data_IF_141471186843
#
_entry.id   IF_141471186843
#
_cell.length_a   1.000
_cell.length_b   1.000
_cell.length_c   1.000
_cell.angle_alpha   90.00
_cell.angle_beta   90.00
_cell.angle_gamma   90.00
#
_symmetry.space_group_name_H-M   'P 1'
#
loop_
_entity.id
_entity.type
_entity.pdbx_description
1 polymer ?
#
# COMPACT_ATOMS: atom_id res chain seq x y z
N UNK A 1 1.92 22.58 10.99
CA UNK A 1 2.18 21.36 10.32
C UNK A 1 0.39 20.74 10.41
N UNK A 2 -0.34 19.82 9.05
CA UNK A 2 -1.42 19.33 9.36
C UNK A 2 -1.16 18.20 10.14
N UNK A 3 -1.53 17.25 11.30
CA UNK A 3 -1.18 16.11 11.88
C UNK A 3 -1.77 14.79 10.49
N UNK A 4 -2.39 15.71 9.96
CA UNK A 4 -2.97 14.49 8.52
C UNK A 4 -2.18 14.30 7.23
N UNK A 5 -1.61 13.23 6.84
CA UNK A 5 -0.70 13.39 5.39
C UNK A 5 -1.74 13.14 4.21
N UNK A 6 -2.73 12.23 4.60
CA UNK A 6 -3.34 11.85 2.97
C UNK A 6 -5.11 12.32 4.17
N UNK A 7 -5.72 13.27 3.03
CA UNK A 7 -6.80 13.15 3.26
C UNK A 7 -8.14 13.13 2.18
N UNK A 8 -9.11 12.61 2.47
CA UNK A 8 -10.48 12.66 1.90
C UNK A 8 -11.68 12.70 2.14
N UNK A 9 -12.05 13.56 1.37
CA UNK A 9 -13.83 14.45 1.82
C UNK A 9 -14.49 14.21 0.32
N UNK A 10 -15.98 13.56 1.10
CA UNK A 10 -16.94 13.16 0.11
C UNK A 10 -16.51 12.67 -1.22
N UNK A 11 -15.07 11.74 -0.97
CA UNK A 11 -14.49 11.23 -2.57
C UNK A 11 -15.21 9.87 -2.89
N UNK A 12 -16.08 10.60 -4.55
CA UNK A 12 -16.62 9.61 -4.46
C UNK A 12 -16.51 9.11 -6.07
N UNK A 13 -16.41 7.73 -6.21
CA UNK A 13 -15.95 7.51 -8.07
C UNK A 13 -17.33 6.22 -8.23
N UNK A 14 -17.77 7.11 -9.78
CA UNK A 14 -19.22 6.37 -10.30
C UNK A 14 -18.48 5.56 -11.47
N UNK A 15 -18.61 4.73 -12.30
CA UNK A 15 -18.19 3.95 -13.56
C UNK A 15 -19.65 3.57 -14.25
N UNK A 16 -20.42 4.60 -15.37
CA UNK A 16 -21.91 4.38 -15.34
C UNK A 16 -22.81 4.26 -14.31
N UNK A 17 -23.47 2.99 -14.36
CA UNK A 17 -24.60 2.67 -13.10
C UNK A 17 -23.72 2.84 -11.81
N UNK A 18 -22.55 2.23 -11.88
CA UNK A 18 -22.26 1.51 -10.92
C UNK A 18 -20.97 2.21 -9.76
N UNK A 19 -21.50 2.49 -8.79
CA UNK A 19 -20.54 3.27 -7.87
C UNK A 19 -19.90 2.19 -7.06
N UNK A 20 -18.58 2.79 -7.42
CA UNK A 20 -17.26 2.07 -7.12
C UNK A 20 -17.02 2.58 -5.33
N UNK A 21 -17.00 3.96 -5.02
CA UNK A 21 -16.66 4.62 -4.22
C UNK A 21 -17.46 5.45 -3.55
N UNK A 22 -17.85 5.56 -2.45
CA UNK A 22 -19.30 6.35 -1.97
C UNK A 22 -18.80 6.99 -1.02
N UNK A 23 -18.66 8.55 -1.05
CA UNK A 23 -18.58 10.05 0.05
C UNK A 23 -17.67 9.42 0.89
N UNK A 24 -16.51 9.00 0.87
CA UNK A 24 -15.12 8.69 1.32
C UNK A 24 -14.86 9.84 2.03
N UNK A 25 -14.89 9.87 3.32
CA UNK A 25 -14.04 10.61 4.11
C UNK A 25 -12.75 9.99 5.17
N UNK A 26 -12.07 10.26 4.83
CA UNK A 26 -10.57 9.50 5.47
C UNK A 26 -9.52 10.21 5.85
N UNK A 27 -8.92 10.19 6.91
CA UNK A 27 -7.70 11.08 7.42
C UNK A 27 -6.59 9.84 7.82
N UNK A 28 -5.22 9.91 7.41
CA UNK A 28 -4.29 9.21 7.33
C UNK A 28 -3.13 9.75 7.86
N UNK A 29 -2.61 9.88 9.39
CA UNK A 29 -1.87 10.35 10.11
C UNK A 29 -0.22 9.68 9.45
N UNK A 30 0.37 11.75 9.48
CA UNK A 30 2.12 11.20 9.16
C UNK A 30 2.94 9.90 9.96
N UNK A 31 3.66 8.99 9.25
CA UNK A 31 4.18 7.34 9.84
C UNK A 31 3.43 6.60 10.36
N UNK A 32 2.08 6.85 10.15
CA UNK A 32 0.92 5.80 10.26
C UNK A 32 0.74 4.59 9.06
N UNK A 33 0.77 3.60 9.56
CA UNK A 33 0.41 2.40 9.03
C UNK A 33 -1.09 1.62 8.81
N UNK A 34 -1.50 2.63 8.21
CA UNK A 34 -2.96 2.71 7.76
C UNK A 34 -3.62 1.30 6.78
N UNK A 35 -4.06 -0.11 7.00
CA UNK A 35 -4.93 -0.83 6.48
C UNK A 35 -6.44 -0.18 5.37
N UNK A 36 -6.58 -0.86 4.11
CA UNK A 36 -7.90 -0.74 3.92
C UNK A 36 -8.25 -1.81 3.91
N UNK A 37 -9.33 -2.52 4.56
CA UNK A 37 -9.94 -4.22 5.02
C UNK A 37 -10.87 -4.23 4.04
N UNK A 38 -11.29 -4.98 3.43
CA UNK A 38 -12.06 -5.55 2.17
C UNK A 38 -12.20 -6.60 1.54
N UNK A 39 -13.50 -7.16 1.05
CA UNK A 39 -13.58 -7.75 -0.04
C UNK A 39 -12.94 -7.59 -1.68
N UNK A 40 -12.65 -8.15 -2.22
CA UNK A 40 -12.30 -7.89 -3.75
C UNK A 40 -13.54 -6.73 -4.13
N UNK A 41 -13.18 -6.18 -5.00
CA UNK A 41 -14.55 -5.05 -5.14
C UNK A 41 -14.84 -4.06 -4.79
N UNK A 42 -14.61 -3.92 -3.30
CA UNK A 42 -14.92 -3.25 -2.32
C UNK A 42 -14.52 -1.58 -2.32
N UNK A 43 -13.71 -1.41 -3.27
CA UNK A 43 -13.41 0.14 -3.73
C UNK A 43 -12.14 0.66 -3.35
N UNK A 44 -11.27 -0.53 -2.50
CA UNK A 44 -10.09 -0.26 -2.42
C UNK A 44 -9.00 0.14 -3.21
N UNK A 45 -8.73 -0.44 -4.31
CA UNK A 45 -7.84 -0.14 -5.63
C UNK A 45 -8.48 0.88 -6.23
N UNK A 46 -9.79 1.27 -6.18
CA UNK A 46 -10.17 2.70 -6.99
C UNK A 46 -9.96 3.52 -6.25
N UNK A 47 -9.82 3.81 -4.55
CA UNK A 47 -9.60 4.67 -3.48
C UNK A 47 -8.16 5.06 -4.03
N UNK A 48 -6.95 3.88 -3.94
CA UNK A 48 -5.80 3.94 -4.12
C UNK A 48 -5.62 5.47 -5.62
N UNK A 49 -5.55 4.59 -6.84
CA UNK A 49 -5.91 5.28 -8.02
C UNK A 49 -6.31 6.59 -8.09
N UNK A 50 -7.40 7.35 -7.23
CA UNK A 50 -7.83 8.08 -6.86
C UNK A 50 -6.83 9.02 -6.35
N UNK A 51 -6.44 8.44 -5.49
CA UNK A 51 -5.07 8.88 -4.77
C UNK A 51 -3.90 9.34 -5.31
N UNK A 52 -3.65 8.10 -6.31
CA UNK A 52 -2.35 8.52 -7.29
C UNK A 52 -2.63 9.44 -8.17
N UNK A 53 -3.98 9.67 -8.31
CA UNK A 53 -4.12 10.93 -9.71
C UNK A 53 -4.31 9.96 -10.84
N UNK A 54 -4.66 9.11 -10.72
CA UNK A 54 -4.81 7.90 -12.24
C UNK A 54 -6.01 7.39 -12.70
N UNK A 55 -7.01 7.96 -11.47
CA UNK A 55 -8.56 8.46 -12.29
C UNK A 55 -9.34 9.31 -11.55
N UNK A 56 -10.11 10.21 -12.15
CA UNK A 56 -10.43 11.24 -11.17
C UNK A 56 -11.99 10.84 -10.54
N UNK A 57 -11.96 12.03 -9.09
CA UNK A 57 -13.03 11.60 -8.92
C UNK A 57 -14.48 12.15 -9.71
N UNK A 58 -15.70 11.25 -9.48
CA UNK A 58 -16.73 11.78 -9.50
C UNK A 58 -17.14 13.21 -8.66
N UNK A 59 -16.93 13.12 -7.88
CA UNK A 59 -17.50 13.84 -6.91
C UNK A 59 -16.43 13.99 -5.26
N UNK A 60 -15.87 15.10 -4.83
CA UNK A 60 -15.68 15.36 -3.88
C UNK A 60 -13.68 15.25 -4.31
N UNK A 61 -12.80 15.60 -3.02
CA UNK A 61 -11.21 15.43 -3.71
C UNK A 61 -10.53 14.65 -2.53
N UNK A 62 -8.96 14.46 -3.08
CA UNK A 62 -8.46 13.91 -1.89
C UNK A 62 -6.72 14.80 -2.07
N UNK A 63 -6.19 14.71 -1.11
CA UNK A 63 -5.02 15.44 -0.79
C UNK A 63 -4.01 15.13 0.00
N UNK A 64 -2.83 14.69 -0.88
CA UNK A 64 -1.40 14.50 -0.16
C UNK A 64 -0.58 14.97 0.20
N UNK A 65 -0.42 15.73 1.52
CA UNK A 65 0.63 16.77 1.90
C UNK A 65 0.27 17.64 1.53
N UNK A 66 -1.43 18.33 1.16
CA UNK A 66 -1.78 19.07 0.87
C UNK A 66 -1.77 19.88 -0.49
N UNK A 67 -0.85 19.02 -1.20
CA UNK A 67 -1.31 18.59 -2.32
C UNK A 67 -2.78 17.93 -3.53
N UNK A 68 -3.37 18.59 -4.04
CA UNK A 68 -4.70 18.14 -4.53
C UNK A 68 -4.33 16.69 -5.71
N UNK A 69 -5.23 15.72 -5.44
CA UNK A 69 -4.45 14.35 -5.95
C UNK A 69 -5.03 14.71 -7.65
N UNK A 70 -5.89 15.42 -8.20
CA UNK A 70 -6.59 15.25 -9.68
C UNK A 70 -5.79 16.59 -10.20
N UNK A 71 -5.47 18.03 -9.56
CA UNK A 71 -5.21 18.89 -9.78
C UNK A 71 -3.23 19.08 -10.07
N UNK A 72 -2.77 18.35 -8.81
CA UNK A 72 -1.25 18.04 -8.91
C UNK A 72 -1.12 16.58 -8.72
N UNK A 73 -0.83 15.57 -9.57
CA UNK A 73 -0.83 14.43 -9.59
C UNK A 73 0.80 14.50 -10.03
N UNK A 74 1.58 14.91 -10.71
CA UNK A 74 2.90 15.10 -10.75
C UNK A 74 3.80 15.13 -9.17
N UNK A 75 3.46 16.39 -8.64
CA UNK A 75 3.55 16.79 -7.30
C UNK A 75 2.98 15.55 -5.94
N UNK A 76 1.97 14.88 -6.66
CA UNK A 76 1.54 13.33 -5.30
C UNK A 76 2.61 12.16 -6.15
N UNK A 77 3.01 12.32 -7.24
CA UNK A 77 3.49 11.29 -7.39
C UNK A 77 5.30 11.22 -7.24
N UNK A 78 5.72 12.85 -7.50
CA UNK A 78 7.13 12.42 -6.40
C UNK A 78 7.65 12.26 -5.32
N UNK A 79 6.61 12.07 -4.51
CA UNK A 79 6.42 11.71 -2.84
C UNK A 79 5.86 10.43 -2.47
N UNK A 80 4.67 9.84 -3.44
CA UNK A 80 4.43 9.17 -2.88
C UNK A 80 5.06 7.64 -4.05
N UNK A 81 4.88 6.50 -3.50
CA UNK A 81 5.52 5.24 -3.97
C UNK A 81 4.01 4.42 -4.07
N UNK A 82 3.63 3.83 -5.16
CA UNK A 82 2.84 2.76 -5.35
C UNK A 82 3.72 1.67 -5.70
N UNK A 83 3.44 0.43 -4.76
CA UNK A 83 3.22 -1.35 -5.17
C UNK A 83 2.10 -1.91 -5.55
N UNK A 84 1.96 -1.75 -6.58
CA UNK A 84 0.22 -2.63 -6.93
C UNK A 84 0.56 -4.18 -6.89
N UNK A 85 -0.33 -4.76 -6.88
CA UNK A 85 -0.96 -6.05 -6.68
C UNK A 85 0.08 -7.28 -7.61
N UNK A 86 0.06 -6.81 -9.45
CA UNK A 86 1.01 -7.49 -9.83
C UNK A 86 2.36 -6.32 -10.14
N UNK A 87 3.22 -6.32 -10.10
CA UNK A 87 4.11 -5.88 -10.53
C UNK A 87 4.76 -6.40 -11.79
N UNK A 88 4.90 -5.27 -12.36
CA UNK A 88 5.31 -5.57 -13.90
C UNK A 88 6.96 -5.15 -13.94
N UNK A 89 7.89 -5.83 -14.34
CA UNK A 89 9.30 -5.78 -14.05
C UNK A 89 9.72 -5.97 -15.41
N UNK A 90 10.22 -5.49 -16.53
CA UNK A 90 11.32 -6.23 -17.51
C UNK A 90 11.86 -7.44 -17.22
N UNK A 91 11.07 -8.25 -17.82
CA UNK A 91 11.49 -9.67 -17.30
C UNK A 91 12.86 -10.60 -18.11
N UNK A 92 13.46 -9.76 -19.04
CA UNK A 92 14.77 -9.84 -19.59
C UNK A 92 15.60 -9.60 -19.14
N UNK A 93 15.35 -7.89 -17.86
CA UNK A 93 16.65 -7.34 -17.20
C UNK A 93 16.75 -8.41 -15.89
N UNK A 94 17.19 -8.03 -15.30
CA UNK A 94 17.82 -8.37 -13.71
C UNK A 94 17.30 -7.41 -12.78
N UNK A 95 17.44 -7.67 -11.44
CA UNK A 95 16.37 -7.27 -10.39
C UNK A 95 17.38 -6.10 -10.63
N UNK A 96 18.80 -5.97 -10.29
CA UNK A 96 19.52 -4.77 -10.26
C UNK A 96 19.20 -3.12 -11.58
N UNK A 97 18.73 -4.12 -12.94
CA UNK A 97 18.78 -3.38 -13.95
C UNK A 97 17.76 -2.60 -13.96
N UNK A 98 16.58 -3.40 -13.30
CA UNK A 98 15.41 -2.97 -13.11
C UNK A 98 15.06 -1.83 -12.16
N UNK A 99 15.89 -1.79 -11.25
CA UNK A 99 16.22 -0.77 -10.02
C UNK A 99 16.65 0.44 -10.97
N UNK A 100 18.37 -0.05 -11.40
CA UNK A 100 18.92 1.14 -12.11
C UNK A 100 17.89 2.18 -13.00
N UNK A 101 17.31 1.29 -13.84
CA UNK A 101 16.27 1.91 -14.84
C UNK A 101 15.00 2.51 -14.03
N UNK A 102 14.84 2.39 -12.92
CA UNK A 102 13.46 3.14 -12.43
C UNK A 102 14.22 4.34 -11.99
N UNK A 103 15.37 4.45 -11.31
CA UNK A 103 16.42 5.20 -11.15
C UNK A 103 16.95 6.37 -11.97
N UNK A 104 16.51 6.21 -12.84
CA UNK A 104 17.09 6.97 -14.46
C UNK A 104 15.83 7.71 -14.43
N UNK A 105 14.72 6.92 -14.36
CA UNK A 105 13.30 7.61 -14.94
C UNK A 105 13.13 8.23 -14.32
N UNK A 106 13.02 8.10 -12.50
CA UNK A 106 12.61 9.29 -11.52
C UNK A 106 13.96 10.63 -11.90
N UNK A 107 14.98 10.48 -12.46
CA UNK A 107 15.95 11.82 -12.47
C UNK A 107 17.05 11.68 -11.62
N UNK A 108 17.17 10.56 -11.43
CA UNK A 108 18.58 10.55 -10.35
C UNK A 108 20.21 9.93 -10.36
N UNK A 109 21.05 10.87 -9.99
CA UNK A 109 22.01 11.15 -10.42
C UNK A 109 22.78 9.60 -10.63
N UNK A 110 23.47 8.68 -11.59
CA UNK A 110 24.03 7.78 -11.92
C UNK A 110 25.01 7.08 -10.21
N UNK A 111 25.47 7.62 -9.21
CA UNK A 111 25.88 7.56 -8.40
C UNK A 111 25.05 6.92 -7.07
N UNK A 112 24.56 7.71 -7.22
CA UNK A 112 22.95 8.01 -5.94
C UNK A 112 22.34 6.70 -6.69
N UNK A 113 22.11 6.36 -7.84
CA UNK A 113 21.47 4.70 -8.50
C UNK A 113 21.90 4.13 -8.13
N UNK A 114 23.34 3.43 -8.27
CA UNK A 114 24.26 2.48 -7.67
C UNK A 114 24.00 2.06 -6.12
N UNK A 115 24.48 3.77 -5.90
CA UNK A 115 24.26 3.30 -4.14
C UNK A 115 22.74 2.84 -3.43
N UNK A 116 22.24 3.33 -4.06
CA UNK A 116 21.01 3.01 -3.56
C UNK A 116 20.24 1.47 -3.63
N UNK A 117 20.70 1.04 -5.25
CA UNK A 117 20.13 -0.20 -5.82
C UNK A 117 21.10 -1.42 -4.89
N UNK A 118 22.12 -0.86 -4.60
CA UNK A 118 22.93 -2.04 -3.46
C UNK A 118 22.41 -1.99 -2.62
N UNK A 119 21.68 -0.83 -1.59
CA UNK A 119 21.21 -0.71 -0.32
C UNK A 119 19.98 -1.51 -0.25
N UNK A 120 19.46 -1.24 -0.90
CA UNK A 120 17.93 -1.71 -1.11
C UNK A 120 17.94 -2.96 -1.79
N UNK A 121 18.59 -3.45 -2.88
CA UNK A 121 18.66 -5.15 -2.49
C UNK A 121 19.10 -5.62 -1.35
N UNK A 122 19.97 -5.47 -0.28
CA UNK A 122 20.14 -5.91 0.27
C UNK A 122 18.86 -6.15 1.98
N UNK A 123 18.70 -4.51 1.72
CA UNK A 123 17.24 -4.26 3.05
C UNK A 123 16.21 -5.31 2.49
N UNK A 124 15.80 -5.65 0.95
CA UNK A 124 14.74 -6.50 0.63
C UNK A 124 15.25 -8.06 0.92
N UNK A 125 16.38 -8.30 0.93
CA UNK A 125 16.90 -10.07 1.01
C UNK A 125 17.32 -10.01 -0.50
N UNK A 126 17.28 -9.75 -1.68
CA UNK A 126 17.55 -9.49 -2.63
C UNK A 126 19.00 -9.69 -3.38
N UNK A 127 19.89 -10.05 -2.82
CA UNK A 127 21.49 -9.36 -3.17
C UNK A 127 21.96 -11.07 -4.10
N UNK A 128 21.61 -11.80 -3.37
CA UNK A 128 22.39 -13.35 -4.51
C UNK A 128 21.52 -13.34 -5.31
N UNK A 129 20.05 -12.67 -5.63
CA UNK A 129 19.23 -12.65 -7.33
C UNK A 129 19.64 -11.68 -7.64
N UNK A 130 20.03 -10.34 -7.36
CA UNK A 130 20.12 -9.06 -7.75
C UNK A 130 20.35 -9.35 -9.28
N UNK A 131 21.62 -10.24 -9.89
CA UNK A 131 21.58 -10.03 -11.27
C UNK A 131 20.94 -11.58 -11.92
N UNK A 132 19.96 -11.48 -11.92
CA UNK A 132 19.23 -13.10 -12.44
C UNK A 132 18.06 -12.54 -12.85
N UNK A 133 17.61 -12.88 -14.50
CA UNK A 133 16.80 -11.88 -14.80
C UNK A 133 15.67 -12.02 -13.96
N UNK A 134 14.58 -11.16 -14.25
CA UNK A 134 13.28 -11.08 -13.07
C UNK A 134 12.37 -12.30 -13.31
N UNK A 135 12.11 -12.44 -14.97
CA UNK A 135 11.51 -13.74 -15.54
C UNK A 135 11.42 -14.56 -14.36
N UNK A 136 12.96 -14.99 -13.66
CA UNK A 136 12.99 -16.22 -13.63
C UNK A 136 12.44 -16.08 -11.68
N UNK A 137 12.06 -14.65 -11.49
CA UNK A 137 11.38 -14.35 -9.75
C UNK A 137 10.25 -15.02 -9.38
N UNK A 138 10.15 -15.80 -8.29
CA UNK A 138 9.06 -16.32 -7.38
C UNK A 138 7.98 -14.82 -7.41
N UNK A 139 6.68 -14.94 -7.16
CA UNK A 139 6.18 -14.31 -6.78
C UNK A 139 6.76 -12.96 -5.19
N UNK A 140 7.49 -13.66 -4.56
CA UNK A 140 7.45 -13.37 -3.42
C UNK A 140 8.60 -12.38 -3.57
N UNK A 141 9.94 -12.67 -4.39
CA UNK A 141 11.17 -12.07 -4.85
C UNK A 141 11.07 -11.07 -5.68
N UNK A 142 9.45 -10.88 -6.73
CA UNK A 142 8.79 -9.87 -7.53
C UNK A 142 8.65 -8.93 -6.60
N UNK A 143 8.30 -9.43 -5.51
CA UNK A 143 6.94 -8.41 -4.57
C UNK A 143 8.12 -7.41 -3.80
N UNK A 144 9.29 -8.18 -2.94
CA UNK A 144 10.84 -7.48 -2.59
C UNK A 144 11.30 -6.97 -3.09
N UNK A 145 11.63 -7.39 -4.84
CA UNK A 145 12.15 -6.26 -5.65
C UNK A 145 11.20 -4.84 -5.79
N UNK A 146 9.69 -5.26 -5.73
CA UNK A 146 8.63 -4.11 -6.00
C UNK A 146 8.52 -3.03 -4.88
N UNK A 147 9.24 -3.79 -3.27
CA UNK A 147 9.07 -2.37 -2.73
C UNK A 147 10.43 -2.04 -3.11
N UNK A 148 11.65 -2.34 -3.49
CA UNK A 148 13.11 -1.28 -3.14
C UNK A 148 13.03 -0.83 -4.39
N UNK A 149 12.13 -1.22 -5.30
CA UNK A 149 11.77 0.07 -6.56
C UNK A 149 11.09 0.82 -6.10
N UNK A 150 10.12 1.06 -5.60
CA UNK A 150 9.60 1.66 -4.59
C UNK A 150 10.02 2.88 -3.74
N UNK A 151 11.17 2.44 -2.95
CA UNK A 151 12.01 2.87 -2.48
C UNK A 151 13.25 3.71 -3.14
N UNK A 152 13.10 3.58 -4.24
CA UNK A 152 14.12 3.95 -4.94
C UNK A 152 14.85 5.48 -5.10
N UNK A 153 13.27 5.86 -5.39
CA UNK A 153 13.26 7.79 -5.17
C UNK A 153 12.84 8.01 -3.71
N UNK A 154 13.04 7.31 -2.85
CA UNK A 154 12.73 8.17 -1.48
C UNK A 154 11.64 8.51 -1.30
N UNK A 155 10.08 8.14 -1.33
CA UNK A 155 9.24 8.59 -1.24
C UNK A 155 8.93 8.48 0.73
N UNK A 156 7.91 10.04 0.41
CA UNK A 156 7.42 10.24 2.25
C UNK A 156 6.17 9.11 2.37
N UNK A 157 5.65 8.34 1.55
CA UNK A 157 4.19 8.35 1.45
C UNK A 157 4.66 6.89 0.83
N UNK A 158 3.92 4.77 1.44
CA UNK A 158 4.27 4.43 0.42
C UNK A 158 2.54 3.70 0.20
N UNK A 159 2.50 3.41 -0.86
CA UNK A 159 0.77 2.84 -0.84
C UNK A 159 0.83 1.53 -1.53
N UNK A 160 0.13 0.64 -1.31
CA UNK A 160 0.74 -1.10 -1.51
C UNK A 160 -0.66 -1.52 -1.32
N UNK A 161 -1.19 -2.80 -3.08
CA UNK A 161 -2.72 -2.87 -3.44
C UNK A 161 -1.81 -4.33 -3.01
N UNK A 162 -3.05 -5.28 -2.22
CA UNK A 162 -2.55 -6.23 -1.61
C UNK A 162 -1.20 -6.78 -1.73
N UNK A 163 -0.07 -6.41 -0.70
CA UNK A 163 1.39 -7.02 -1.04
C UNK A 163 1.87 -7.91 -0.70
N UNK A 164 0.90 -9.12 0.13
CA UNK A 164 1.50 -10.28 0.82
C UNK A 164 0.97 -11.77 -0.40
N UNK A 165 -0.30 -10.74 -1.67
CA UNK A 165 -0.90 -11.98 -2.13
C UNK A 165 -0.05 -13.03 -2.89
N UNK A 166 -0.20 -14.08 -2.78
CA UNK A 166 0.04 -15.33 -3.33
C UNK A 166 1.83 -15.79 -2.96
N UNK A 167 1.92 -14.87 -1.41
CA UNK A 167 3.41 -15.31 -0.89
C UNK A 167 3.31 -16.36 -0.15
N UNK A 168 3.83 -17.21 0.24
CA UNK A 168 4.47 -18.26 0.87
C UNK A 168 4.35 -17.74 2.54
N UNK A 169 3.86 -18.58 3.74
CA UNK A 169 3.56 -17.75 4.94
C UNK A 169 5.17 -17.34 5.41
N UNK A 170 6.25 -17.66 5.33
CA UNK A 170 7.55 -17.23 5.90
C UNK A 170 7.96 -16.30 5.08
N UNK A 171 7.36 -15.83 3.66
CA UNK A 171 8.04 -14.64 3.04
C UNK A 171 7.33 -13.96 3.11
N UNK A 172 5.72 -14.34 3.39
CA UNK A 172 4.74 -13.27 3.90
C UNK A 172 4.98 -12.93 5.27
N UNK A 173 5.70 -13.40 6.41
CA UNK A 173 5.62 -12.79 7.65
C UNK A 173 7.14 -11.54 7.38
N UNK A 174 8.06 -12.11 6.76
CA UNK A 174 9.24 -11.24 6.48
C UNK A 174 9.00 -10.32 5.80
N UNK A 175 8.00 -10.18 4.59
CA UNK A 175 7.64 -8.95 4.16
C UNK A 175 6.75 -8.05 4.98
N UNK A 176 5.55 -8.37 5.74
CA UNK A 176 5.11 -7.96 6.94
C UNK A 176 5.59 -6.63 7.97
N UNK A 177 7.29 -7.73 8.24
CA UNK A 177 8.02 -6.72 9.19
C UNK A 177 9.01 -5.94 8.16
N UNK A 178 9.44 -6.11 7.08
CA UNK A 178 10.00 -5.25 6.50
C UNK A 178 9.30 -3.94 6.04
N UNK A 179 7.68 -4.33 5.49
CA UNK A 179 6.82 -2.75 5.73
C UNK A 179 6.35 -2.01 6.98
N UNK A 180 6.39 -3.12 8.25
CA UNK A 180 6.44 -2.08 9.69
C UNK A 180 8.01 -1.54 9.79
N UNK A 181 8.94 -2.05 9.92
CA UNK A 181 10.20 -1.27 9.64
C UNK A 181 10.22 -0.16 8.83
N UNK A 182 9.71 0.25 7.68
CA UNK A 182 9.35 1.09 6.90
C UNK A 182 8.67 2.67 7.87
N UNK A 183 7.62 1.73 8.65
CA UNK A 183 7.03 3.23 9.46
C UNK A 183 7.42 3.36 10.58
N UNK A 184 8.17 2.46 11.21
CA UNK A 184 9.13 2.69 12.58
C UNK A 184 10.44 3.10 12.66
N UNK A 185 10.94 2.67 11.70
CA UNK A 185 12.39 3.28 11.36
C UNK A 185 12.54 4.72 10.29
N UNK A 186 12.06 4.19 9.54
CA UNK A 186 12.32 5.80 8.64
C UNK A 186 11.38 6.47 8.36
N UNK A 187 10.09 6.40 9.09
CA UNK A 187 9.01 7.26 9.61
C UNK A 187 8.45 7.73 8.49
N UNK A 188 8.20 6.64 7.32
CA UNK A 188 7.32 6.62 6.14
C UNK A 188 6.01 6.16 6.72
N UNK A 189 4.91 7.06 5.98
CA UNK A 189 3.57 6.53 6.15
C UNK A 189 3.25 5.67 5.09
N UNK A 190 2.28 4.51 5.51
CA UNK A 190 2.30 3.00 4.72
C UNK A 190 0.36 3.21 4.41
N UNK A 191 -0.19 3.00 3.11
CA UNK A 191 -1.27 2.94 2.92
C UNK A 191 -1.14 1.82 2.54
N UNK A 192 -1.67 0.48 2.89
CA UNK A 192 -2.02 -0.56 2.14
C UNK A 192 -3.33 -1.36 2.17
N UNK A 193 -3.68 -1.51 1.16
CA UNK A 193 -5.13 -2.53 0.80
C UNK A 193 -4.85 -3.89 1.17
N UNK A 194 -6.01 -4.89 2.06
CA UNK A 194 -5.98 -6.19 1.96
C UNK A 194 -7.34 -6.83 1.97
N UNK A 195 -7.62 -7.95 2.11
CA UNK A 195 -9.09 -8.48 2.05
C UNK A 195 -8.40 -9.59 3.31
N UNK A 196 -7.61 -9.66 3.90
CA UNK A 196 -7.20 -10.58 5.00
C UNK A 196 -6.86 -9.70 6.20
N UNK A 197 -7.91 -9.52 7.09
CA UNK A 197 -7.76 -9.38 8.70
C UNK A 197 -6.10 -9.70 9.25
N UNK A 198 -6.07 -10.92 9.11
CA UNK A 198 -4.55 -11.43 9.96
C UNK A 198 -3.55 -10.70 9.65
N UNK A 199 -3.46 -10.15 8.86
CA UNK A 199 -2.21 -9.44 8.04
C UNK A 199 -2.56 -8.22 8.49
N UNK A 200 -3.29 -7.30 8.02
CA UNK A 200 -4.04 -6.03 8.68
C UNK A 200 -3.86 -5.63 10.54
N UNK A 201 -3.98 -7.05 11.11
CA UNK A 201 -4.14 -7.16 12.37
C UNK A 201 -2.29 -7.00 13.07
N UNK A 202 -1.22 -7.40 12.11
CA UNK A 202 -0.37 -7.43 12.64
C UNK A 202 0.87 -6.01 12.39
N UNK A 203 0.47 -5.34 11.20
CA UNK A 203 1.03 -4.02 11.31
C UNK A 203 0.75 -2.95 10.96
N UNK A 204 -0.89 -2.70 10.90
CA UNK A 204 -1.68 -1.31 10.96
C UNK A 204 -2.15 -1.06 12.54
N UNK A 205 -1.54 0.10 12.18
CA UNK A 205 -1.97 1.11 13.48
C UNK A 205 -3.58 1.57 13.77
N UNK A 206 -4.01 1.73 12.43
CA UNK A 206 -5.11 1.83 12.29
C UNK A 206 -5.73 1.09 10.54
N UNK A 207 -6.93 1.06 10.70
CA UNK A 207 -8.00 -0.34 9.69
C UNK A 207 -9.38 0.96 9.33
N UNK A 208 -9.48 0.94 7.94
CA UNK A 208 -10.53 1.42 7.34
C UNK A 208 -11.62 -0.26 6.23
N UNK A 209 -12.32 -0.16 7.23
CA UNK A 209 -12.97 -1.46 6.60
C UNK A 209 -14.05 -1.09 5.51
N UNK A 210 -13.80 -1.07 4.16
CA UNK A 210 -14.99 -1.30 2.83
C UNK A 210 -15.34 -2.34 2.44
N UNK A 211 -16.80 -2.03 2.80
CA UNK A 211 -17.81 -3.01 1.79
C UNK A 211 -19.31 -2.08 0.54
N UNK A 212 -18.91 -2.37 -0.57
CA UNK A 212 -19.72 -2.19 -1.30
C UNK A 212 -19.68 -0.44 -1.33
N UNK A 213 -18.14 -0.04 -1.64
CA UNK A 213 -17.47 1.23 -1.95
C UNK A 213 -17.55 2.04 -0.99
N UNK A 214 -18.39 1.56 0.07
CA UNK A 214 -18.65 2.56 1.76
C UNK A 214 -17.27 2.01 2.47
N UNK A 215 -16.52 3.28 3.41
CA UNK A 215 -16.16 2.90 4.66
C UNK A 215 -16.92 3.02 5.49
N UNK A 216 -17.44 1.49 6.39
CA UNK A 216 -18.34 1.13 7.47
C UNK A 216 -17.79 1.02 9.12
N UNK A 217 -16.62 1.13 8.78
CA UNK A 217 -15.90 1.56 9.97
C UNK A 217 -14.52 1.82 10.15
N UNK A 218 -13.84 2.70 11.02
CA UNK A 218 -12.74 2.97 10.77
C UNK A 218 -12.20 3.65 12.35
N UNK A 219 -10.89 2.94 13.06
CA UNK A 219 -10.31 3.06 14.00
C UNK A 219 -9.08 2.20 14.28
N UNK A 220 -8.58 1.89 15.21
CA UNK A 220 -7.50 1.07 16.03
C UNK A 220 -8.11 -0.47 16.02
N UNK A 221 -7.60 -1.44 15.82
CA UNK A 221 -8.07 -2.55 16.05
C UNK A 221 -8.80 -3.47 17.16
N UNK A 222 -8.29 -2.36 18.40
CA UNK A 222 -9.26 -2.73 19.84
C UNK A 222 -10.51 -1.72 19.74
N UNK A 223 -10.34 -0.68 19.01
CA UNK A 223 -11.33 0.35 19.00
C UNK A 223 -12.59 -0.54 18.23
N UNK A 224 -12.22 -0.89 17.03
CA UNK A 224 -13.18 -2.28 16.38
C UNK A 224 -13.82 -3.18 17.04
N UNK A 225 -13.03 -3.56 17.63
CA UNK A 225 -13.29 -5.35 18.07
C UNK A 225 -14.40 -4.87 19.27
N UNK A 226 -14.16 -3.77 20.37
CA UNK A 226 -15.10 -3.20 21.09
C UNK A 226 -16.34 -2.88 20.59
N UNK A 227 -16.29 -1.79 19.10
CA UNK A 227 -17.77 -1.40 19.07
C UNK A 227 -18.47 -2.34 18.05
N UNK A 228 -17.59 -3.94 17.58
CA UNK A 228 -18.46 -5.31 17.51
C UNK A 228 -18.61 -5.91 18.64
N UNK A 229 -18.34 -5.86 19.68
CA UNK A 229 -19.07 -6.50 20.66
C UNK A 229 -20.04 -5.76 20.99
N UNK A 230 -19.90 -4.57 21.32
CA UNK A 230 -21.01 -3.94 21.86
C UNK A 230 -22.56 -3.60 21.05
N UNK A 231 -22.26 -3.90 19.77
CA UNK A 231 -23.73 -3.71 18.80
C UNK A 231 -23.97 -4.81 18.32
N UNK A 232 -23.31 -6.08 18.96
CA UNK A 232 -24.23 -7.76 19.21
C UNK A 232 -24.23 -8.29 17.92
N UNK A 233 -23.54 -7.94 16.95
CA UNK A 233 -23.48 -7.92 15.68
C UNK A 233 -22.24 -9.50 15.23
N UNK A 234 -21.51 -9.29 16.11
CA UNK A 234 -20.90 -10.64 15.35
C UNK A 234 -20.21 -11.29 16.90
N UNK A 235 -20.46 -12.75 17.45
CA UNK A 235 -19.35 -13.67 17.87
C UNK A 235 -18.76 -14.38 16.53
N UNK A 236 -17.59 -13.59 16.55
CA UNK A 236 -16.19 -14.67 15.76
C UNK A 236 -16.23 -15.52 16.53
N UNK A 237 -16.68 -16.68 15.79
CA UNK A 237 -16.93 -18.34 16.20
C UNK A 237 -15.54 -18.77 17.10
N UNK A 238 -15.41 -19.39 17.87
CA UNK A 238 -14.92 -20.00 18.49
C UNK A 238 -15.22 -21.52 17.88
N UNK A 239 -14.21 -21.47 16.84
CA UNK A 239 -14.41 -23.04 16.17
C UNK A 239 -14.64 -23.78 17.45
N UNK A 240 -15.23 -24.79 17.67
CA UNK A 240 -15.66 -25.88 18.30
C UNK A 240 -14.94 -26.49 17.23
N UNK A 241 -13.78 -26.90 17.89
CA UNK A 241 -13.04 -28.47 17.53
C UNK A 241 -13.76 -29.85 18.63
N UNK A 242 -14.79 -30.58 18.08
CA UNK A 242 -15.08 -31.51 18.80
C UNK A 242 -14.57 -32.78 18.51
N UNK A 243 -14.07 -33.31 19.13
CA UNK A 243 -13.27 -34.46 19.24
C UNK A 243 -13.91 -35.60 18.37
#
# INVERSE_FOLDING_TARGET
MSEYIIRTVGLTKRYGEKTAVKQLNLTIKKGEVFGLLGPNGAGKTTTTLMLLGLTDPTEGFATIEGMDCTRDPIGVKRIVGYLPDNVGFYGDMTGRENLHFTGQLNGLAEDVIRKRTDELLERVGMTEAADQKTKTYSRGMKQRLGIADVLIKDPKIIIMDEPTLGIDPQGMQDLLKLIRELSEKDGRTILLSSHQLYQVQQICDRVGIFVDGSLIACGTIAELGKKMEREGKYKIGRAHVRT
#
